data_IF_277094892841
#
_entry.id   IF_277094892841
#
_cell.length_a   1.000
_cell.length_b   1.000
_cell.length_c   1.000
_cell.angle_alpha   90.00
_cell.angle_beta   90.00
_cell.angle_gamma   90.00
#
_symmetry.space_group_name_H-M   'P 1'
#
loop_
_entity.id
_entity.type
_entity.pdbx_description
1 polymer ?
#
# COMPACT_ATOMS: atom_id res chain seq x y z
N UNK A 1 -11.41 -5.05 -3.12
CA UNK A 1 -10.92 -4.25 -3.73
C UNK A 1 -12.20 -2.97 -4.54
N UNK A 2 -12.47 -3.13 -5.43
CA UNK A 2 -13.71 -2.07 -6.11
C UNK A 2 -14.72 -1.35 -5.59
N UNK A 3 -15.19 -1.86 -4.30
CA UNK A 3 -16.10 -0.78 -3.60
C UNK A 3 -15.15 -0.06 -2.63
N UNK A 4 -13.75 -0.58 -2.14
CA UNK A 4 -12.95 0.86 -1.52
C UNK A 4 -13.05 1.94 -2.62
N UNK A 5 -12.31 1.65 -4.19
CA UNK A 5 -11.71 2.36 -4.90
C UNK A 5 -13.08 3.39 -5.66
N UNK A 6 -14.57 2.77 -5.27
CA UNK A 6 -15.23 3.76 -5.79
C UNK A 6 -15.50 4.32 -4.92
N UNK A 7 -15.54 4.05 -3.34
CA UNK A 7 -15.61 4.95 -2.05
C UNK A 7 -14.55 6.48 -2.04
N UNK A 8 -13.55 5.82 -2.49
CA UNK A 8 -12.49 6.95 -2.03
C UNK A 8 -12.78 7.76 -3.37
N UNK A 9 -13.18 7.32 -4.65
CA UNK A 9 -13.21 8.43 -5.98
C UNK A 9 -14.65 8.95 -5.42
N UNK A 10 -15.48 8.44 -4.95
CA UNK A 10 -16.68 9.61 -4.64
C UNK A 10 -16.43 10.55 -3.44
N UNK A 11 -15.33 10.33 -2.78
CA UNK A 11 -15.28 11.68 -1.79
C UNK A 11 -13.99 12.70 -2.58
N UNK A 12 -13.66 11.93 -3.88
CA UNK A 12 -12.33 13.18 -4.40
C UNK A 12 -13.06 13.60 -5.99
N UNK A 13 -14.23 13.14 -6.65
CA UNK A 13 -14.67 13.29 -7.56
C UNK A 13 -15.80 12.33 -7.93
N UNK A 14 -17.31 13.12 -7.67
CA UNK A 14 -18.49 12.82 -7.82
C UNK A 14 -18.91 12.89 -9.05
N UNK A 15 -18.50 12.81 -10.26
CA UNK A 15 -18.53 12.84 -11.77
C UNK A 15 -18.25 11.50 -11.82
N UNK A 16 -17.51 10.73 -11.12
CA UNK A 16 -16.66 9.32 -11.71
C UNK A 16 -17.50 8.32 -11.19
N UNK A 17 -18.15 7.97 -11.76
CA UNK A 17 -19.22 6.99 -11.47
C UNK A 17 -19.63 5.30 -12.07
N UNK A 18 -18.30 4.90 -12.67
CA UNK A 18 -17.72 3.75 -13.89
C UNK A 18 -16.29 3.88 -13.81
N UNK A 19 -15.41 2.73 -13.50
CA UNK A 19 -14.47 1.89 -13.48
C UNK A 19 -14.58 0.85 -14.48
N UNK A 20 -13.51 0.78 -15.25
CA UNK A 20 -13.50 -0.85 -16.34
C UNK A 20 -13.03 -1.47 -15.06
N UNK A 21 -12.53 -2.85 -15.73
CA UNK A 21 -12.54 -4.24 -14.89
C UNK A 21 -11.14 -4.11 -15.09
N UNK A 22 -10.07 -3.66 -16.14
CA UNK A 22 -8.91 -3.74 -16.04
C UNK A 22 -7.96 -2.49 -15.16
N UNK A 23 -8.63 -1.50 -14.78
CA UNK A 23 -8.77 -0.11 -14.21
C UNK A 23 -7.98 -0.81 -12.98
N UNK A 24 -9.57 -1.35 -12.88
CA UNK A 24 -9.83 -2.19 -10.70
C UNK A 24 -8.64 -2.78 -10.76
N UNK A 25 -8.45 -4.14 -11.80
CA UNK A 25 -7.03 -4.84 -11.42
C UNK A 25 -5.92 -4.05 -11.67
N UNK A 26 -5.59 -3.06 -12.46
CA UNK A 26 -4.42 -2.30 -12.30
C UNK A 26 -3.65 -1.80 -10.78
N UNK A 27 -5.02 -0.84 -10.42
CA UNK A 27 -5.03 -0.68 -8.97
C UNK A 27 -4.91 -1.38 -8.27
N UNK A 28 -5.04 -2.79 -8.41
CA UNK A 28 -5.09 -4.14 -7.12
C UNK A 28 -3.60 -4.53 -7.13
N UNK A 29 -3.29 -4.51 -8.21
CA UNK A 29 -1.85 -5.06 -8.92
C UNK A 29 -0.77 -4.00 -8.28
N UNK A 30 -0.94 -2.29 -8.27
CA UNK A 30 -0.32 -1.65 -8.23
C UNK A 30 0.06 -1.29 -6.35
N UNK A 31 -1.29 -1.58 -5.77
CA UNK A 31 -1.67 -1.85 -4.28
C UNK A 31 -0.71 -2.88 -3.60
N UNK A 32 -0.67 -4.00 -4.55
CA UNK A 32 -0.62 -5.51 -3.84
C UNK A 32 1.25 -5.06 -4.03
N UNK A 33 1.72 -4.84 -5.16
CA UNK A 33 3.32 -4.87 -5.54
C UNK A 33 4.14 -3.44 -4.27
N UNK A 34 3.17 -2.91 -4.04
CA UNK A 34 3.61 -1.51 -2.86
C UNK A 34 3.58 -2.20 -1.32
N UNK A 35 2.62 -2.87 -1.59
CA UNK A 35 2.45 -3.45 0.15
C UNK A 35 3.49 -4.98 0.50
N UNK A 36 3.48 -5.82 -0.77
CA UNK A 36 5.25 -6.20 -0.62
C UNK A 36 6.12 -5.77 -0.15
N UNK A 37 6.77 -4.92 -1.34
CA UNK A 37 7.90 -4.22 -0.91
C UNK A 37 8.01 -3.57 0.35
N UNK A 38 6.59 -2.74 0.80
CA UNK A 38 6.41 -2.10 2.09
C UNK A 38 6.93 -3.03 3.04
N UNK A 39 6.08 -4.28 2.98
CA UNK A 39 6.55 -5.57 3.90
C UNK A 39 7.71 -5.99 4.05
N UNK A 40 8.07 -5.87 3.25
CA UNK A 40 9.76 -7.12 2.77
C UNK A 40 10.62 -5.32 3.50
N UNK A 41 10.38 -4.33 3.52
CA UNK A 41 11.22 -3.50 4.49
C UNK A 41 11.20 -2.98 5.74
N UNK A 42 9.49 -3.48 6.12
CA UNK A 42 9.51 -3.84 7.32
C UNK A 42 9.86 -4.79 8.10
N UNK A 43 10.16 -5.72 7.22
CA UNK A 43 10.59 -7.36 7.93
C UNK A 43 12.13 -7.09 8.60
N UNK A 44 12.51 -6.42 7.05
CA UNK A 44 14.62 -5.94 7.69
C UNK A 44 14.44 -5.12 8.73
N UNK A 45 13.59 -4.56 8.89
CA UNK A 45 13.34 -3.59 10.10
C UNK A 45 12.95 -4.63 11.64
N UNK A 46 12.29 -5.49 11.79
CA UNK A 46 12.36 -6.26 12.95
C UNK A 46 13.50 -7.09 12.77
N UNK A 47 13.62 -7.48 11.82
CA UNK A 47 14.96 -8.31 11.76
C UNK A 47 16.42 -7.62 12.78
N UNK A 48 16.36 -6.54 12.37
CA UNK A 48 17.34 -5.50 12.54
C UNK A 48 17.28 -5.67 14.36
N UNK A 49 15.77 -5.24 14.44
CA UNK A 49 15.47 -5.20 15.90
C UNK A 49 15.50 -6.24 16.84
N UNK A 50 16.16 -7.96 16.05
CA UNK A 50 15.98 -8.81 16.41
C UNK A 50 14.37 -9.75 16.86
N UNK A 51 13.57 -9.54 16.15
CA UNK A 51 12.39 -10.08 16.22
C UNK A 51 11.98 -11.01 14.98
N UNK A 52 11.06 -11.17 14.99
CA UNK A 52 10.60 -12.22 13.86
C UNK A 52 8.77 -11.83 13.33
N UNK A 53 8.32 -11.52 14.53
CA UNK A 53 7.05 -10.99 14.82
C UNK A 53 6.94 -9.34 14.22
N UNK A 54 6.39 -9.13 13.23
CA UNK A 54 6.04 -7.87 12.24
C UNK A 54 5.41 -6.95 13.54
N UNK A 55 5.77 -5.32 13.56
CA UNK A 55 5.25 -4.88 14.62
C UNK A 55 4.89 -3.12 13.94
N UNK A 56 3.72 -2.46 13.93
CA UNK A 56 3.60 -1.47 13.21
C UNK A 56 4.75 -0.31 13.76
N UNK A 57 5.65 -0.35 14.29
CA UNK A 57 7.13 0.35 14.63
C UNK A 57 7.59 0.20 13.59
N UNK A 58 8.13 -0.90 13.36
CA UNK A 58 9.12 -1.15 11.77
C UNK A 58 8.40 -1.19 10.45
N UNK A 59 7.05 -1.22 10.50
CA UNK A 59 6.57 -0.30 9.01
C UNK A 59 6.25 0.86 9.07
N UNK A 60 6.60 1.87 10.32
CA UNK A 60 6.28 3.35 9.97
C UNK A 60 7.86 3.88 9.82
N UNK A 61 8.95 3.12 10.39
CA UNK A 61 9.91 2.96 10.20
C UNK A 61 10.78 3.07 8.55
N UNK A 62 10.33 1.70 8.47
CA UNK A 62 10.26 1.26 7.05
C UNK A 62 9.92 2.28 5.90
N UNK A 63 8.74 2.88 6.33
CA UNK A 63 7.90 4.17 5.34
C UNK A 63 8.63 5.47 5.83
N UNK A 64 9.39 5.68 6.82
CA UNK A 64 9.93 6.92 7.26
C UNK A 64 11.50 7.15 6.51
N UNK A 65 12.33 6.00 6.51
CA UNK A 65 13.69 5.43 5.79
C UNK A 65 13.40 5.97 4.38
N UNK A 66 12.33 4.88 3.97
CA UNK A 66 12.09 4.67 1.72
C UNK A 66 11.87 6.04 1.69
N UNK A 67 11.41 6.66 2.42
CA UNK A 67 10.89 8.30 1.47
C UNK A 67 9.99 8.32 1.32
N UNK A 68 10.05 9.06 0.02
CA UNK A 68 9.12 9.17 -1.21
C UNK A 68 8.80 8.09 -2.47
N UNK A 69 10.16 7.26 -2.33
CA UNK A 69 10.97 6.66 -3.34
C UNK A 69 10.16 5.46 -3.95
N UNK A 70 9.22 4.69 -3.08
CA UNK A 70 8.36 3.78 -3.82
C UNK A 70 7.19 4.71 -4.41
N UNK A 71 7.27 4.52 -5.83
CA UNK A 71 6.76 5.39 -6.97
C UNK A 71 6.72 6.69 -7.25
#
# INVERSE_FOLDING_TARGET
>A
MGFKVKDITFFYSKDVNRWSAEALVAIQEAAESFLVELFENANLCAIHAKRVTLMQKDIRLARRIGGRHHW
#
